data_IF_914606499732
#
_entry.id   IF_914606499732
#
_cell.length_a   1.000
_cell.length_b   1.000
_cell.length_c   1.000
_cell.angle_alpha   90.00
_cell.angle_beta   90.00
_cell.angle_gamma   90.00
#
_symmetry.space_group_name_H-M   'P 1'
#
loop_
_entity.id
_entity.type
_entity.pdbx_description
1 polymer ?
#
# COMPACT_ATOMS: atom_id res chain seq x y z
N UNK A 1 43.83 -28.21 -19.64
CA UNK A 1 42.78 -27.63 -20.04
C UNK A 1 42.27 -26.48 -18.55
N UNK A 2 41.97 -25.09 -19.88
CA UNK A 2 41.71 -24.09 -19.27
C UNK A 2 40.58 -23.98 -18.79
N UNK A 3 40.38 -23.58 -17.72
CA UNK A 3 39.18 -23.67 -16.71
C UNK A 3 38.31 -22.38 -17.42
N UNK A 4 37.34 -22.39 -18.22
CA UNK A 4 36.17 -21.41 -18.34
C UNK A 4 35.33 -21.20 -17.56
N UNK A 5 36.05 -19.87 -16.80
CA UNK A 5 35.27 -18.99 -15.33
C UNK A 5 34.48 -18.43 -16.44
N UNK A 6 32.82 -18.16 -15.71
CA UNK A 6 31.95 -17.59 -16.21
C UNK A 6 31.78 -16.64 -14.65
N UNK A 7 31.60 -14.99 -15.08
CA UNK A 7 31.10 -14.20 -13.97
C UNK A 7 30.00 -14.51 -14.01
N UNK A 8 29.33 -14.35 -12.07
CA UNK A 8 28.57 -14.38 -11.40
C UNK A 8 27.76 -12.69 -11.22
N UNK A 9 26.70 -12.65 -12.37
CA UNK A 9 26.72 -10.74 -12.42
C UNK A 9 25.46 -10.83 -11.87
N UNK A 10 24.51 -11.57 -10.51
CA UNK A 10 23.57 -11.30 -9.94
C UNK A 10 23.35 -12.80 -8.90
N UNK A 11 23.78 -12.69 -7.84
CA UNK A 11 23.85 -13.87 -6.89
C UNK A 11 22.20 -13.57 -6.29
N UNK A 12 22.23 -14.47 -5.35
CA UNK A 12 20.43 -14.94 -4.23
C UNK A 12 21.23 -13.55 -3.32
N UNK A 13 21.96 -13.04 -3.23
CA UNK A 13 22.01 -12.17 -1.93
C UNK A 13 22.60 -10.84 -2.65
N UNK A 14 23.29 -10.42 -3.53
CA UNK A 14 22.83 -9.15 -4.08
C UNK A 14 21.57 -9.11 -4.48
N UNK A 15 20.25 -9.93 -5.29
CA UNK A 15 19.11 -9.86 -5.37
C UNK A 15 18.34 -10.00 -3.70
N UNK A 16 18.78 -10.46 -2.98
CA UNK A 16 17.81 -10.23 -1.45
C UNK A 16 18.25 -8.77 -1.01
N UNK A 17 19.64 -8.35 -1.28
CA UNK A 17 19.83 -7.14 -0.44
C UNK A 17 18.81 -5.70 -1.29
N UNK A 18 18.89 -5.82 -2.69
CA UNK A 18 18.18 -4.83 -3.91
C UNK A 18 16.97 -5.03 -3.66
N UNK A 19 15.93 -6.15 -3.25
CA UNK A 19 15.20 -6.35 -2.12
C UNK A 19 14.71 -5.80 -1.27
N UNK A 20 15.77 -5.49 -0.17
CA UNK A 20 15.15 -4.71 0.96
C UNK A 20 15.93 -3.44 0.88
N UNK A 21 16.35 -3.00 -0.01
CA UNK A 21 16.36 -1.22 -0.90
C UNK A 21 15.15 -0.64 -1.01
N UNK A 22 14.35 -1.66 -1.60
CA UNK A 22 12.96 -0.96 -1.71
C UNK A 22 11.80 -1.21 -0.39
N UNK A 23 11.79 -1.57 0.08
CA UNK A 23 11.65 -1.91 1.68
C UNK A 23 12.16 -3.33 2.43
N UNK A 24 12.70 -2.74 3.49
CA UNK A 24 13.54 -3.31 4.52
C UNK A 24 12.53 -3.89 5.19
N UNK A 25 11.55 -4.29 5.19
CA UNK A 25 10.59 -5.05 5.75
C UNK A 25 10.56 -6.13 5.02
N UNK A 26 10.54 -6.31 3.83
CA UNK A 26 10.49 -7.29 2.72
C UNK A 26 11.97 -8.69 2.73
N UNK A 27 11.21 -9.86 2.41
CA UNK A 27 12.44 -10.81 3.20
C UNK A 27 12.15 -11.79 1.51
N UNK A 28 12.87 -12.60 1.14
CA UNK A 28 12.82 -13.13 0.47
C UNK A 28 12.94 -14.60 0.03
N UNK A 29 12.13 -15.57 0.17
CA UNK A 29 12.29 -17.28 0.66
C UNK A 29 12.60 -17.78 -0.92
N UNK A 30 12.62 -19.15 -0.85
CA UNK A 30 12.31 -20.56 -1.70
C UNK A 30 11.29 -21.30 -1.47
N UNK A 31 10.48 -21.03 -1.79
CA UNK A 31 9.41 -22.58 -1.69
C UNK A 31 9.77 -23.43 -2.75
N UNK A 32 9.67 -24.80 -1.80
CA UNK A 32 10.45 -26.13 -2.58
C UNK A 32 9.02 -27.11 -2.94
N UNK A 33 7.94 -26.87 -2.23
CA UNK A 33 6.51 -26.88 -2.69
C UNK A 33 6.47 -26.71 -4.10
N UNK A 34 6.17 -25.52 -4.25
CA UNK A 34 5.74 -24.55 -5.15
C UNK A 34 6.70 -24.46 -6.18
N UNK A 35 8.40 -24.68 -6.17
CA UNK A 35 9.22 -24.31 -7.20
C UNK A 35 9.88 -23.39 -7.34
N UNK A 36 9.26 -21.82 -6.58
CA UNK A 36 9.76 -20.47 -6.63
C UNK A 36 9.71 -19.57 -5.50
N UNK A 37 10.86 -18.73 -5.79
CA UNK A 37 10.90 -17.39 -4.74
C UNK A 37 9.84 -16.62 -4.48
N UNK A 38 9.65 -16.87 -3.38
CA UNK A 38 8.41 -15.60 -2.79
C UNK A 38 8.88 -14.26 -2.06
N UNK A 39 9.09 -13.14 -2.55
CA UNK A 39 9.07 -12.24 -1.98
C UNK A 39 7.72 -11.68 -0.91
N UNK A 40 8.29 -11.67 0.67
CA UNK A 40 6.91 -11.46 1.20
C UNK A 40 7.46 -10.38 2.45
N UNK A 41 6.06 -9.84 3.03
CA UNK A 41 5.85 -8.62 3.50
C UNK A 41 5.53 -9.01 5.05
N UNK A 42 5.99 -9.02 6.16
CA UNK A 42 5.03 -9.33 7.31
C UNK A 42 4.04 -10.74 7.24
N UNK A 43 4.84 -11.46 6.75
CA UNK A 43 4.25 -12.97 6.59
C UNK A 43 3.35 -13.26 5.53
N UNK A 44 3.06 -11.77 4.90
CA UNK A 44 2.45 -11.76 3.24
C UNK A 44 2.78 -12.02 1.87
N UNK A 45 2.50 -13.09 1.10
CA UNK A 45 3.36 -13.09 0.16
C UNK A 45 2.74 -11.62 -0.80
N UNK A 46 4.16 -10.88 -1.40
CA UNK A 46 3.76 -9.94 -2.23
C UNK A 46 4.09 -9.83 -3.80
N UNK A 47 4.94 -10.72 -3.99
CA UNK A 47 5.22 -11.23 -4.95
C UNK A 47 5.51 -12.76 -5.40
N UNK A 48 5.63 -13.41 -6.36
CA UNK A 48 5.92 -14.74 -6.62
C UNK A 48 6.92 -14.38 -7.59
N UNK A 49 8.23 -15.80 -8.40
CA UNK A 49 8.29 -15.68 -9.09
C UNK A 49 9.41 -17.00 -8.98
N UNK A 50 8.73 -17.56 -11.11
CA UNK A 50 9.52 -19.20 -10.66
C UNK A 50 10.54 -19.10 -11.12
N UNK A 51 10.77 -17.76 -12.35
CA UNK A 51 12.48 -17.74 -13.01
C UNK A 51 13.28 -18.09 -12.42
N UNK A 52 14.84 -18.38 -12.60
CA UNK A 52 15.68 -17.64 -12.48
C UNK A 52 16.08 -16.19 -11.80
N UNK A 53 16.36 -15.91 -10.52
CA UNK A 53 16.58 -15.04 -9.69
C UNK A 53 17.00 -13.48 -10.98
N UNK A 54 16.63 -12.33 -11.22
CA UNK A 54 16.71 -11.80 -12.01
C UNK A 54 16.29 -10.12 -11.56
N UNK A 55 17.22 -9.06 -12.08
CA UNK A 55 16.90 -8.06 -11.96
C UNK A 55 15.30 -7.42 -12.29
N UNK A 56 14.71 -8.04 -13.17
CA UNK A 56 13.28 -7.73 -13.21
C UNK A 56 11.86 -8.56 -11.90
N UNK A 57 12.67 -8.82 -11.00
CA UNK A 57 12.08 -9.03 -9.43
C UNK A 57 11.66 -7.76 -9.22
N UNK A 58 13.13 -7.04 -9.22
CA UNK A 58 13.19 -5.55 -8.49
C UNK A 58 12.39 -5.03 -8.73
N UNK A 59 12.06 -4.68 -10.61
CA UNK A 59 11.42 -3.64 -11.26
C UNK A 59 10.02 -4.11 -10.74
N UNK A 60 9.15 -4.64 -10.76
CA UNK A 60 8.17 -5.49 -10.70
C UNK A 60 7.73 -5.24 -8.84
N UNK A 61 8.69 -5.23 -7.93
CA UNK A 61 8.73 -4.70 -6.67
C UNK A 61 8.51 -3.62 -6.56
N UNK A 62 9.50 -2.22 -7.54
CA UNK A 62 9.42 -1.09 -7.09
C UNK A 62 7.91 -0.74 -7.80
N UNK A 63 6.94 -1.79 -8.75
CA UNK A 63 6.12 -1.30 -9.25
C UNK A 63 4.91 -1.52 -8.53
N UNK A 64 5.27 -2.55 -7.56
CA UNK A 64 3.85 -3.00 -6.94
C UNK A 64 3.77 -2.06 -5.52
N UNK A 65 5.43 -1.69 -5.05
CA UNK A 65 5.06 -0.82 -3.97
C UNK A 65 4.62 0.19 -4.13
N UNK A 66 5.10 1.20 -5.16
CA UNK A 66 4.15 2.90 -5.88
C UNK A 66 2.83 2.31 -6.09
N UNK A 67 2.19 1.51 -6.57
CA UNK A 67 0.93 1.09 -6.83
C UNK A 67 0.01 1.14 -5.35
N UNK A 68 0.63 0.38 -4.71
CA UNK A 68 0.23 -0.25 -3.06
C UNK A 68 0.01 1.30 -2.82
N UNK A 69 1.29 2.26 -2.65
CA UNK A 69 1.50 3.65 -1.97
C UNK A 69 0.23 4.53 -2.77
N UNK A 70 -0.06 4.15 -4.00
CA UNK A 70 -0.83 5.18 -4.42
C UNK A 70 -2.57 5.14 -4.21
N UNK A 71 -2.83 3.76 -4.16
CA UNK A 71 -4.25 2.85 -3.23
C UNK A 71 -4.25 3.64 -1.99
N UNK A 72 -3.15 3.21 -1.23
CA UNK A 72 -3.76 3.42 0.45
C UNK A 72 -4.22 5.52 -0.01
N UNK A 73 -3.21 5.95 -0.56
CA UNK A 73 -3.09 7.45 -0.17
C UNK A 73 -5.02 8.01 -1.01
N UNK A 74 -5.22 7.18 -2.13
CA UNK A 74 -6.80 7.14 -2.33
C UNK A 74 -7.70 7.15 -1.70
N UNK A 75 -7.55 6.52 -0.64
CA UNK A 75 -8.49 5.80 0.31
C UNK A 75 -8.07 6.12 1.36
N UNK A 76 -7.33 7.29 2.07
CA UNK A 76 -7.43 7.84 2.99
C UNK A 76 -8.21 9.42 2.36
N UNK A 77 -7.79 9.63 1.12
CA UNK A 77 -8.59 10.73 0.55
C UNK A 77 -9.95 10.48 0.76
N UNK A 78 -10.82 9.41 0.22
CA UNK A 78 -12.02 9.13 0.26
C UNK A 78 -12.32 9.08 1.59
N UNK A 79 -11.83 8.49 2.88
CA UNK A 79 -12.01 8.71 4.10
C UNK A 79 -12.15 10.27 4.28
N UNK A 80 -11.04 10.85 4.22
CA UNK A 80 -11.24 12.24 4.93
C UNK A 80 -12.75 13.07 4.08
N UNK A 81 -12.39 12.49 2.89
CA UNK A 81 -14.04 13.04 2.15
C UNK A 81 -15.66 12.98 2.93
N UNK A 82 -15.44 11.29 3.00
CA UNK A 82 -16.37 11.17 3.49
C UNK A 82 -16.40 11.30 5.06
N UNK A 83 -15.52 11.83 6.09
CA UNK A 83 -16.10 12.43 7.45
C UNK A 83 -15.96 13.71 7.18
N UNK A 84 -15.76 14.97 6.20
CA UNK A 84 -16.27 16.18 6.12
C UNK A 84 -17.65 16.14 5.91
N UNK A 85 -18.13 15.50 4.81
CA UNK A 85 -19.50 15.18 4.19
C UNK A 85 -20.24 15.29 5.48
N UNK A 86 -20.18 14.23 6.60
CA UNK A 86 -20.95 14.02 7.80
C UNK A 86 -20.34 14.99 8.78
N UNK A 87 -19.55 15.32 8.94
CA UNK A 87 -19.53 17.21 9.95
C UNK A 87 -20.44 17.55 9.12
N UNK A 88 -20.19 18.46 7.21
CA UNK A 88 -21.07 19.45 7.26
C UNK A 88 -22.99 19.17 7.43
N UNK A 89 -23.07 17.75 7.15
CA UNK A 89 -24.33 16.77 7.39
C UNK A 89 -24.43 17.27 9.08
N UNK A 90 -23.90 16.96 9.97
CA UNK A 90 -24.34 17.05 11.81
C UNK A 90 -24.71 18.89 11.24
N UNK A 91 -23.63 19.36 11.17
CA UNK A 91 -23.84 20.71 11.44
C UNK A 91 -24.73 21.48 10.65
N UNK A 92 -25.51 21.13 9.69
CA UNK A 92 -26.49 21.39 9.16
C UNK A 92 -27.97 20.92 9.88
N UNK A 93 -27.80 19.68 10.62
CA UNK A 93 -29.02 19.00 11.47
C UNK A 93 -29.33 19.99 12.66
N UNK A 94 -27.85 20.26 12.96
CA UNK A 94 -27.71 20.94 14.31
C UNK A 94 -28.29 22.51 14.25
N UNK A 95 -27.98 22.83 12.98
CA UNK A 95 -28.34 24.14 12.57
C UNK A 95 -30.05 24.18 12.44
N UNK A 96 -30.60 23.57 11.37
CA UNK A 96 -31.87 22.88 11.64
C UNK A 96 -32.56 23.09 13.13
N UNK A 97 -32.45 22.23 13.83
CA UNK A 97 -32.82 22.17 14.80
C UNK A 97 -33.30 22.82 15.82
N UNK A 98 -31.94 23.79 15.46
CA UNK A 98 -31.62 25.21 16.54
C UNK A 98 -32.54 26.26 16.17
N UNK A 99 -32.54 26.00 14.98
CA UNK A 99 -33.65 27.27 14.12
C UNK A 99 -35.41 27.03 14.61
N UNK A 100 -35.31 25.48 14.69
CA UNK A 100 -36.92 25.19 14.54
C UNK A 100 -36.91 25.23 16.18
N UNK A 101 -36.34 25.56 17.10
CA UNK A 101 -36.37 25.56 18.66
C UNK A 101 -36.84 27.30 18.96
N UNK A 102 -35.92 27.66 18.18
CA UNK A 102 -36.10 29.24 18.00
C UNK A 102 -37.23 30.01 17.56
N UNK A 103 -38.01 29.31 16.45
CA UNK A 103 -39.11 29.62 15.72
C UNK A 103 -39.96 28.83 16.89
N UNK A 104 -40.13 27.89 17.76
CA UNK A 104 -41.04 27.69 18.22
C UNK A 104 -41.47 28.01 20.58
N UNK A 105 -40.52 28.60 20.60
CA UNK A 105 -40.04 29.03 21.34
C UNK A 105 -40.58 30.86 21.34
N UNK A 106 -41.20 31.35 20.42
CA UNK A 106 -41.44 32.74 20.20
C UNK A 106 -40.69 33.96 19.56
N UNK A 107 -39.88 33.42 18.76
CA UNK A 107 -38.98 34.64 17.91
C UNK A 107 -39.48 35.22 16.79
N UNK A 108 -40.57 36.02 17.56
CA UNK A 108 -40.92 37.29 16.80
C UNK A 108 -42.00 38.27 17.59
N UNK A 109 -41.92 38.71 18.49
CA UNK A 109 -42.63 40.04 18.97
C UNK A 109 -41.76 40.74 18.26
N UNK A 110 -42.39 41.30 17.28
CA UNK A 110 -42.60 42.64 16.19
C UNK A 110 -43.46 43.52 17.23
#
# INVERSE_FOLDING_TARGET
MKQRLIEIKSDVFDIADRIKEVDGEYRLYYSPLYHRYEVRKRGEICITWTEGLSVAIITKLRETHVRRREQLLKEIERAEERARREEEHRDREKIGEATERFMSQGGLKA
#
